data_IF_222394206610
#
_entry.id   IF_222394206610
#
_cell.length_a   1.000
_cell.length_b   1.000
_cell.length_c   1.000
_cell.angle_alpha   90.00
_cell.angle_beta   90.00
_cell.angle_gamma   90.00
#
_symmetry.space_group_name_H-M   'P 1'
#
loop_
_entity.id
_entity.type
_entity.pdbx_description
1 polymer ?
#
# COMPACT_ATOMS: atom_id res chain seq x y z
N UNK A 1 -45.31 2.78 -70.45
CA UNK A 1 -44.84 1.95 -69.68
C UNK A 1 -44.05 2.21 -69.12
N UNK A 2 -44.47 1.79 -67.87
CA UNK A 2 -43.42 2.57 -66.86
C UNK A 2 -42.78 0.53 -66.57
N UNK A 3 -41.26 1.54 -66.96
CA UNK A 3 -40.20 0.22 -66.80
C UNK A 3 -39.63 -0.03 -65.24
N UNK A 4 -39.77 -1.15 -64.98
CA UNK A 4 -40.08 -1.45 -63.52
C UNK A 4 -37.94 -1.77 -63.13
N UNK A 5 -37.67 -0.44 -62.55
CA UNK A 5 -36.11 -0.75 -62.18
C UNK A 5 -35.97 -1.47 -60.80
N UNK A 6 -34.97 -2.70 -61.00
CA UNK A 6 -34.54 -3.82 -59.82
C UNK A 6 -33.04 -2.94 -59.44
N UNK A 7 -33.63 -2.57 -58.09
CA UNK A 7 -32.20 -2.10 -57.79
C UNK A 7 -31.53 -3.21 -57.37
N UNK A 8 -29.89 -3.39 -57.44
CA UNK A 8 -28.66 -4.36 -57.55
C UNK A 8 -27.80 -4.16 -56.69
N UNK A 9 -27.26 -2.85 -55.97
CA UNK A 9 -26.48 -2.38 -55.28
C UNK A 9 -26.87 -0.60 -55.18
N UNK A 10 -26.33 -0.62 -54.01
CA UNK A 10 -26.30 0.75 -53.82
C UNK A 10 -26.04 2.21 -55.19
N UNK A 11 -27.00 2.75 -55.92
CA UNK A 11 -27.13 3.47 -56.69
C UNK A 11 -26.90 2.95 -58.34
N UNK A 12 -26.64 1.64 -57.98
CA UNK A 12 -26.86 1.02 -59.37
C UNK A 12 -28.63 -0.04 -59.87
N UNK A 13 -29.42 0.17 -60.64
CA UNK A 13 -30.54 -0.06 -61.37
C UNK A 13 -30.51 -0.59 -62.54
N UNK A 14 -30.89 -2.16 -62.53
CA UNK A 14 -30.97 -2.72 -63.65
C UNK A 14 -32.69 -2.20 -64.80
N UNK A 15 -32.61 -1.91 -65.64
CA UNK A 15 -33.77 -2.06 -66.47
C UNK A 15 -33.75 -3.34 -67.55
N UNK A 16 -34.39 -3.97 -67.82
CA UNK A 16 -35.14 -5.11 -68.60
C UNK A 16 -35.67 -4.94 -69.53
N UNK A 17 -35.38 -4.92 -70.65
CA UNK A 17 -36.58 -4.93 -72.09
C UNK A 17 -36.96 -6.20 -72.28
N UNK A 18 -36.20 -6.96 -71.42
CA UNK A 18 -37.70 -7.99 -71.58
C UNK A 18 -37.42 -9.07 -70.57
N UNK A 19 -39.16 -8.84 -70.36
CA UNK A 19 -39.87 -9.71 -69.10
C UNK A 19 -38.97 -11.18 -68.91
N UNK A 20 -39.23 -11.79 -69.73
CA UNK A 20 -38.06 -13.58 -69.85
C UNK A 20 -37.17 -13.04 -69.37
N UNK A 21 -36.01 -12.07 -69.66
CA UNK A 21 -34.90 -11.98 -68.91
C UNK A 21 -35.07 -11.27 -67.48
N UNK A 22 -35.73 -10.30 -67.06
CA UNK A 22 -36.24 -10.29 -65.60
C UNK A 22 -36.46 -10.79 -64.92
N UNK A 23 -37.26 -12.12 -65.34
CA UNK A 23 -37.70 -13.10 -64.29
C UNK A 23 -36.43 -14.15 -64.04
N UNK A 24 -35.79 -14.20 -65.23
CA UNK A 24 -34.42 -15.53 -65.23
C UNK A 24 -33.51 -14.35 -64.03
N UNK A 25 -33.10 -13.12 -64.14
CA UNK A 25 -32.61 -12.36 -63.31
C UNK A 25 -32.85 -12.70 -61.74
N UNK A 26 -34.42 -12.14 -61.75
CA UNK A 26 -34.87 -12.30 -60.38
C UNK A 26 -34.83 -13.81 -59.62
N UNK A 27 -35.04 -14.92 -60.62
CA UNK A 27 -34.54 -15.95 -60.17
C UNK A 27 -33.12 -16.48 -59.91
N UNK A 28 -32.33 -16.03 -60.68
CA UNK A 28 -30.79 -15.76 -60.58
C UNK A 28 -30.15 -15.40 -59.39
N UNK A 29 -31.29 -14.00 -58.82
CA UNK A 29 -30.76 -13.08 -57.75
C UNK A 29 -31.06 -13.87 -56.71
N UNK A 30 -31.87 -14.83 -56.22
CA UNK A 30 -32.46 -15.50 -55.17
C UNK A 30 -31.63 -16.85 -54.48
N UNK A 31 -31.09 -17.26 -55.74
CA UNK A 31 -29.54 -18.60 -55.19
C UNK A 31 -28.43 -17.38 -55.79
N UNK A 32 -28.22 -16.58 -55.65
CA UNK A 32 -26.81 -15.74 -55.83
C UNK A 32 -26.97 -15.41 -54.12
N UNK A 33 -28.00 -14.87 -53.61
CA UNK A 33 -28.53 -14.24 -51.94
C UNK A 33 -28.14 -15.13 -50.89
N UNK A 34 -27.78 -16.61 -51.37
CA UNK A 34 -27.61 -17.28 -50.33
C UNK A 34 -26.11 -17.55 -49.81
N UNK A 35 -25.03 -17.16 -51.10
CA UNK A 35 -23.75 -17.19 -51.02
C UNK A 35 -22.87 -15.80 -50.92
N UNK A 36 -23.55 -14.81 -50.92
CA UNK A 36 -23.21 -13.31 -50.23
C UNK A 36 -23.06 -13.31 -48.58
N UNK A 37 -24.26 -13.89 -47.82
CA UNK A 37 -24.23 -13.84 -46.50
C UNK A 37 -22.99 -14.86 -46.19
N UNK A 38 -22.00 -15.44 -46.77
CA UNK A 38 -21.31 -15.92 -46.05
C UNK A 38 -19.50 -15.01 -46.77
N UNK A 39 -19.85 -13.95 -47.21
CA UNK A 39 -18.77 -13.01 -47.26
C UNK A 39 -19.26 -11.89 -46.08
N UNK A 40 -19.06 -12.60 -44.92
CA UNK A 40 -18.97 -11.37 -44.01
C UNK A 40 -17.75 -10.27 -44.00
N UNK A 41 -18.95 -9.13 -44.59
CA UNK A 41 -18.06 -7.89 -44.15
C UNK A 41 -17.40 -7.86 -43.05
N UNK A 42 -16.21 -7.71 -42.82
CA UNK A 42 -15.19 -7.69 -41.77
C UNK A 42 -16.53 -6.53 -41.00
N UNK A 43 -17.00 -6.84 -40.02
CA UNK A 43 -17.26 -6.04 -38.80
C UNK A 43 -16.83 -5.10 -38.48
N UNK A 44 -17.41 -3.56 -38.96
CA UNK A 44 -16.28 -2.56 -38.72
C UNK A 44 -16.03 -2.32 -37.26
N UNK A 45 -14.78 -2.97 -37.17
CA UNK A 45 -13.92 -2.92 -35.04
C UNK A 45 -14.56 -1.66 -34.90
N UNK A 46 -15.14 -2.21 -34.09
CA UNK A 46 -15.37 -1.34 -32.86
C UNK A 46 -14.82 -0.20 -32.56
N UNK A 47 -14.72 1.41 -32.40
CA UNK A 47 -13.48 2.40 -31.78
C UNK A 47 -12.52 1.97 -31.09
N UNK A 48 -13.82 1.17 -30.08
CA UNK A 48 -13.07 0.82 -28.94
C UNK A 48 -12.17 -0.59 -28.79
N UNK A 49 -12.01 -1.28 -29.83
CA UNK A 49 -11.15 -2.29 -30.22
C UNK A 49 -9.69 -2.31 -31.15
N UNK A 50 -10.25 -0.81 -31.61
CA UNK A 50 -9.11 0.27 -32.40
C UNK A 50 -8.26 0.17 -31.61
N UNK A 51 -8.69 1.11 -30.30
CA UNK A 51 -7.93 2.00 -29.35
C UNK A 51 -7.51 0.54 -28.26
N UNK A 52 -7.66 0.03 -28.13
CA UNK A 52 -7.13 -1.10 -26.96
C UNK A 52 -5.96 -2.22 -28.08
N UNK A 53 -6.28 -2.28 -29.29
CA UNK A 53 -5.17 -2.41 -30.10
C UNK A 53 -3.86 -1.58 -30.19
N UNK A 54 -4.26 -0.21 -30.52
CA UNK A 54 -3.07 0.71 -29.92
C UNK A 54 -2.44 0.52 -29.00
N UNK A 55 -3.17 0.56 -27.53
CA UNK A 55 -2.69 0.63 -26.49
C UNK A 55 -1.51 -1.03 -26.61
N UNK A 56 -2.37 -1.87 -27.08
CA UNK A 56 -1.66 -3.17 -27.25
C UNK A 56 -0.09 -3.39 -27.76
N UNK A 57 0.13 -2.14 -28.80
CA UNK A 57 1.09 -2.11 -29.85
C UNK A 57 2.00 -1.16 -29.33
N UNK A 58 1.47 -0.64 -28.24
CA UNK A 58 2.21 0.51 -27.80
C UNK A 58 2.48 0.02 -26.06
N UNK A 59 2.78 -0.71 -25.71
CA UNK A 59 2.59 -1.35 -24.25
C UNK A 59 3.29 -0.63 -23.40
N UNK A 60 4.46 -0.69 -23.45
CA UNK A 60 5.34 0.17 -22.94
C UNK A 60 4.94 1.88 -22.36
N UNK A 61 4.47 2.45 -23.68
CA UNK A 61 4.21 3.80 -22.47
C UNK A 61 2.35 3.50 -22.37
N UNK A 62 1.79 2.27 -22.90
CA UNK A 62 0.45 2.51 -21.57
C UNK A 62 0.96 1.86 -20.18
N UNK A 63 1.91 1.11 -19.94
CA UNK A 63 1.83 0.46 -18.57
C UNK A 63 2.94 1.52 -18.23
N UNK A 64 3.67 2.32 -18.31
CA UNK A 64 4.24 3.60 -17.64
C UNK A 64 2.98 4.83 -16.95
N UNK A 65 2.61 4.95 -18.23
CA UNK A 65 0.87 5.33 -17.63
C UNK A 65 0.77 4.94 -16.98
N UNK A 66 0.08 3.78 -16.59
CA UNK A 66 -0.48 2.89 -16.01
C UNK A 66 0.01 3.39 -14.29
N UNK A 67 1.24 2.72 -14.42
CA UNK A 67 2.27 2.66 -13.04
C UNK A 67 2.16 4.11 -12.40
N UNK A 68 2.28 5.14 -13.02
CA UNK A 68 1.93 6.60 -13.02
C UNK A 68 0.82 6.96 -12.02
N UNK A 69 -0.45 5.94 -12.78
CA UNK A 69 -2.15 5.97 -12.21
C UNK A 69 -1.77 5.39 -11.19
N UNK A 70 -1.41 4.42 -10.50
CA UNK A 70 -1.54 3.58 -9.31
C UNK A 70 -0.82 4.82 -8.42
N UNK A 71 0.67 5.33 -8.64
CA UNK A 71 1.38 6.18 -7.42
C UNK A 71 0.69 7.34 -7.21
N UNK A 72 -0.06 7.86 -8.29
CA UNK A 72 -0.78 9.02 -7.86
C UNK A 72 -2.37 8.26 -7.57
N UNK A 73 -2.76 7.24 -7.11
CA UNK A 73 -3.97 6.75 -7.14
C UNK A 73 -5.19 7.89 -7.59
N UNK A 74 -4.63 8.30 -8.90
CA UNK A 74 -5.74 8.92 -9.57
C UNK A 74 -4.99 8.98 -10.91
N UNK A 75 -5.72 9.73 -11.90
CA UNK A 75 -5.21 9.72 -13.46
C UNK A 75 -4.67 11.12 -12.94
N UNK A 76 -3.36 10.77 -13.95
CA UNK A 76 -2.31 12.28 -14.04
C UNK A 76 -2.70 13.61 -14.76
N UNK A 77 -2.35 14.29 -14.27
CA UNK A 77 -2.54 15.71 -15.21
C UNK A 77 -1.41 16.01 -16.33
N UNK A 78 -1.67 16.41 -16.84
CA UNK A 78 -0.71 16.66 -18.65
C UNK A 78 0.65 16.56 -18.39
N UNK A 79 0.77 17.35 -17.02
CA UNK A 79 2.26 17.87 -16.86
C UNK A 79 2.81 16.93 -15.62
N UNK A 80 1.87 16.03 -15.08
CA UNK A 80 2.70 14.93 -14.69
C UNK A 80 2.88 13.80 -15.42
N UNK A 81 2.61 13.46 -16.38
CA UNK A 81 3.51 12.66 -17.28
C UNK A 81 4.19 13.05 -18.59
N UNK A 82 5.57 12.89 -18.32
CA UNK A 82 6.24 13.21 -19.16
C UNK A 82 5.94 12.91 -20.50
N UNK A 83 5.34 12.12 -21.39
CA UNK A 83 4.83 11.31 -22.57
C UNK A 83 3.61 11.42 -22.67
N UNK A 84 2.81 12.88 -22.24
CA UNK A 84 1.64 12.88 -22.23
C UNK A 84 0.98 13.28 -23.98
N UNK A 85 1.93 14.04 -24.19
CA UNK A 85 1.78 14.19 -26.03
C UNK A 85 1.69 13.19 -26.49
N UNK A 86 2.66 12.20 -26.41
CA UNK A 86 2.58 10.52 -27.13
C UNK A 86 1.36 10.24 -27.32
N UNK A 87 0.24 9.49 -25.93
CA UNK A 87 -0.84 9.49 -25.36
C UNK A 87 -1.54 10.11 -26.28
N UNK A 88 -1.72 11.18 -25.81
CA UNK A 88 -2.55 12.19 -26.50
C UNK A 88 -3.14 11.81 -28.48
N UNK A 89 -2.36 11.96 -28.73
CA UNK A 89 -1.77 11.84 -30.10
C UNK A 89 -2.55 10.38 -30.61
N UNK A 90 -2.13 9.05 -29.98
CA UNK A 90 -2.70 8.05 -30.06
C UNK A 90 -3.80 7.64 -29.73
N UNK A 91 -4.06 8.21 -28.84
CA UNK A 91 -6.09 7.45 -28.00
C UNK A 91 -6.59 8.96 -27.72
N UNK A 92 -6.19 10.18 -27.08
CA UNK A 92 -6.26 11.40 -27.04
C UNK A 92 -6.61 11.70 -25.51
N UNK A 93 -7.53 11.79 -24.60
CA UNK A 93 -7.18 12.53 -23.39
C UNK A 93 -6.96 11.88 -22.57
N UNK A 94 -6.08 11.72 -21.38
CA UNK A 94 -5.73 10.77 -20.08
C UNK A 94 -6.42 10.37 -19.70
N UNK A 95 -7.84 10.68 -19.26
CA UNK A 95 -9.22 10.04 -18.60
C UNK A 95 -9.78 9.19 -19.60
N UNK A 96 -10.04 9.52 -21.13
CA UNK A 96 -10.04 8.34 -21.80
C UNK A 96 -9.26 7.22 -21.94
N UNK A 97 -8.05 7.11 -22.03
CA UNK A 97 -7.17 6.43 -21.88
C UNK A 97 -7.08 5.44 -20.68
N UNK A 98 -7.14 6.13 -19.10
CA UNK A 98 -7.25 5.24 -18.07
C UNK A 98 -8.73 4.38 -17.97
N UNK A 99 -9.82 4.83 -18.91
CA UNK A 99 -11.21 4.27 -18.95
C UNK A 99 -10.96 2.82 -20.12
N UNK A 100 -9.91 2.76 -21.14
CA UNK A 100 -9.61 1.97 -21.67
C UNK A 100 -9.00 0.59 -20.72
N UNK A 101 -7.95 1.11 -19.97
CA UNK A 101 -7.11 0.68 -18.82
C UNK A 101 -7.46 -0.27 -18.57
N UNK A 102 -8.20 0.55 -17.67
CA UNK A 102 -9.22 -0.24 -16.49
C UNK A 102 -10.41 -1.42 -16.94
N UNK A 103 -10.18 -1.53 -18.77
CA UNK A 103 -11.03 -3.13 -18.97
C UNK A 103 -9.85 -3.88 -19.20
N UNK A 104 -8.46 -3.56 -19.42
CA UNK A 104 -7.47 -4.46 -19.32
C UNK A 104 -6.33 -5.03 -18.10
N UNK A 105 -6.39 -4.09 -17.40
CA UNK A 105 -5.90 -4.08 -16.46
C UNK A 105 -6.64 -4.40 -15.33
N UNK A 106 -6.11 -5.08 -13.88
CA UNK A 106 -6.64 -5.27 -12.52
C UNK A 106 -7.34 -4.09 -12.10
N UNK A 107 -8.35 -4.08 -11.59
CA UNK A 107 -9.24 -2.89 -11.13
C UNK A 107 -8.85 -2.41 -9.81
N UNK A 108 -8.52 -3.96 -9.12
CA UNK A 108 -8.48 -4.18 -7.54
C UNK A 108 -7.29 -3.29 -7.36
N UNK A 109 -6.06 -3.77 -8.33
CA UNK A 109 -4.89 -2.66 -8.07
C UNK A 109 -4.59 -1.24 -7.91
N UNK A 110 -6.00 -0.50 -8.69
CA UNK A 110 -5.84 0.64 -8.99
C UNK A 110 -6.55 1.26 -7.30
N UNK A 111 -7.54 0.32 -7.22
CA UNK A 111 -8.73 0.87 -6.29
C UNK A 111 -7.90 0.58 -4.83
N UNK A 112 -6.87 -0.23 -4.52
CA UNK A 112 -5.55 -0.15 -3.89
C UNK A 112 -4.78 0.92 -3.41
N UNK A 113 -4.33 1.39 -5.00
CA UNK A 113 -3.37 2.02 -4.70
C UNK A 113 -4.09 3.72 -4.50
N UNK A 114 -5.39 4.11 -4.80
CA UNK A 114 -6.52 5.07 -4.86
C UNK A 114 -6.91 5.12 -3.23
N UNK A 115 -6.84 3.81 -2.34
CA UNK A 115 -7.10 4.06 -1.24
C UNK A 115 -5.95 4.47 -0.30
N UNK A 116 -4.83 3.85 -0.71
CA UNK A 116 -3.27 4.10 -0.05
C UNK A 116 -3.02 5.46 -0.07
N UNK A 117 -3.19 5.43 -1.27
CA UNK A 117 -2.91 7.18 -1.46
C UNK A 117 -3.72 8.65 -0.86
N UNK A 118 -4.83 7.76 -0.65
CA UNK A 118 -6.20 8.06 0.23
C UNK A 118 -6.01 8.19 1.52
N UNK A 119 -5.38 7.31 1.76
CA UNK A 119 -4.87 7.06 3.31
C UNK A 119 -3.70 8.07 3.63
N UNK A 120 -2.46 8.10 3.02
CA UNK A 120 -1.41 8.55 3.00
C UNK A 120 -1.87 10.53 3.19
N UNK A 121 -2.35 11.10 2.36
CA UNK A 121 -2.71 11.99 2.68
C UNK A 121 -3.55 12.17 3.49
N UNK A 122 -4.37 11.72 4.65
CA UNK A 122 -4.83 11.32 5.62
C UNK A 122 -4.06 11.37 6.94
N UNK A 123 -2.87 10.93 7.08
CA UNK A 123 -1.92 11.27 7.68
C UNK A 123 -1.22 12.13 7.86
N UNK A 124 -0.81 12.88 6.17
CA UNK A 124 -0.18 14.51 5.97
C UNK A 124 -1.13 14.99 6.63
N UNK A 125 -2.25 15.37 6.32
CA UNK A 125 -3.60 16.61 7.03
C UNK A 125 -3.43 16.17 8.49
N UNK A 126 -3.44 15.25 8.62
CA UNK A 126 -3.91 15.03 10.33
C UNK A 126 -2.56 15.37 11.28
N UNK A 127 -1.13 15.48 10.42
CA UNK A 127 0.03 16.14 11.07
C UNK A 127 0.10 17.36 10.86
N UNK A 128 -0.47 17.59 10.12
CA UNK A 128 -0.68 19.68 9.31
C UNK A 128 -1.42 19.96 10.38
N UNK A 129 -2.49 19.46 11.46
CA UNK A 129 -2.89 19.57 12.35
C UNK A 129 -2.23 20.53 13.57
N UNK A 130 -1.14 19.88 14.10
CA UNK A 130 -0.21 20.92 14.48
C UNK A 130 0.87 21.68 14.29
N UNK A 131 0.83 22.06 13.20
CA UNK A 131 1.31 23.22 12.76
C UNK A 131 0.43 24.36 12.09
N UNK A 132 0.71 25.21 11.84
CA UNK A 132 -0.22 26.57 11.03
C UNK A 132 -0.35 25.99 9.76
N UNK A 133 -2.05 25.41 9.64
CA UNK A 133 -2.50 25.25 8.56
C UNK A 133 -1.94 26.34 7.19
N UNK A 134 -1.40 25.89 5.97
CA UNK A 134 -1.65 26.90 4.81
C UNK A 134 -3.13 26.09 3.87
N UNK A 135 -3.72 27.85 3.48
CA UNK A 135 -4.54 27.79 3.37
C UNK A 135 -4.45 26.70 1.69
N UNK A 136 -5.68 26.08 1.35
CA UNK A 136 -5.88 25.26 -0.17
C UNK A 136 -5.07 26.12 -1.29
N UNK A 137 -5.42 28.07 -0.88
CA UNK A 137 -4.55 28.71 -2.04
C UNK A 137 -3.32 28.34 -2.49
N UNK A 138 -2.22 27.97 -1.46
CA UNK A 138 -1.05 28.23 -0.33
C UNK A 138 -0.75 26.39 -1.32
N UNK A 139 -1.47 25.58 -1.43
CA UNK A 139 -1.12 24.13 -1.52
C UNK A 139 -0.49 23.94 -3.07
N UNK A 140 0.97 22.96 -2.54
CA UNK A 140 1.20 22.75 -4.45
C UNK A 140 0.11 21.99 -5.11
N UNK A 141 0.12 22.42 -6.30
CA UNK A 141 -0.81 22.00 -8.06
C UNK A 141 -1.16 20.42 -7.53
N UNK A 142 0.22 19.66 -7.57
CA UNK A 142 -0.34 18.34 -7.57
C UNK A 142 -1.04 17.94 -6.27
N UNK A 143 -0.88 18.07 -4.95
CA UNK A 143 -1.68 18.35 -3.77
C UNK A 143 -2.84 18.49 -3.80
N UNK A 144 -3.37 19.49 -5.15
CA UNK A 144 -4.78 20.48 -4.99
C UNK A 144 -5.60 19.30 -5.83
N UNK A 145 -4.83 18.79 -6.80
CA UNK A 145 -5.26 17.52 -7.88
C UNK A 145 -5.64 16.35 -6.83
N UNK A 146 -4.53 15.99 -5.68
CA UNK A 146 -5.38 15.21 -4.99
C UNK A 146 -6.24 15.21 -4.39
N UNK A 147 -6.42 16.14 -3.61
CA UNK A 147 -7.62 16.42 -2.79
C UNK A 147 -8.88 16.88 -4.00
N UNK A 148 -8.58 17.10 -4.69
CA UNK A 148 -10.10 17.08 -5.36
C UNK A 148 -10.50 15.86 -6.53
N UNK A 149 -9.55 15.15 -6.39
CA UNK A 149 -9.81 13.44 -6.94
C UNK A 149 -9.99 12.51 -5.79
N UNK A 150 -9.76 12.63 -4.91
CA UNK A 150 -9.50 11.42 -3.61
C UNK A 150 -10.30 12.42 -2.28
N UNK A 151 -11.19 13.28 -2.18
CA UNK A 151 -11.74 13.77 -1.06
C UNK A 151 -12.91 15.09 -1.73
N UNK A 152 -12.84 14.89 -2.94
CA UNK A 152 -13.79 16.46 -3.29
C UNK A 152 -13.78 17.58 -2.99
N UNK A 153 -13.10 18.06 -1.90
CA UNK A 153 -12.58 19.62 -1.25
C UNK A 153 -11.34 19.60 -0.15
N UNK A 154 -10.64 20.72 0.25
CA UNK A 154 -10.46 20.60 1.01
C UNK A 154 -10.70 20.49 2.58
N UNK A 155 -12.17 20.58 2.63
CA UNK A 155 -12.87 21.03 3.89
C UNK A 155 -12.84 19.59 4.09
N UNK A 156 -13.80 18.59 3.36
CA UNK A 156 -13.85 17.57 3.49
C UNK A 156 -13.03 16.69 4.09
N UNK A 157 -11.45 16.73 3.44
CA UNK A 157 -9.93 16.31 3.81
C UNK A 157 -9.79 16.22 5.46
N UNK A 158 -9.93 17.87 5.83
CA UNK A 158 -9.46 18.25 7.26
C UNK A 158 -10.63 17.67 8.33
N UNK A 159 -11.77 17.76 7.43
CA UNK A 159 -12.39 16.97 8.91
C UNK A 159 -12.24 15.41 9.05
N UNK A 160 -12.24 14.66 8.12
CA UNK A 160 -11.79 13.19 7.92
C UNK A 160 -10.41 13.37 9.05
N UNK A 161 -9.19 14.19 8.55
CA UNK A 161 -7.82 14.14 9.60
C UNK A 161 -8.36 15.00 11.01
N UNK A 162 -8.96 15.62 10.96
CA UNK A 162 -9.52 16.15 12.33
C UNK A 162 -10.19 15.03 13.38
N UNK A 163 -10.93 14.51 12.90
CA UNK A 163 -11.56 13.22 13.13
C UNK A 163 -11.12 12.18 13.50
N UNK A 164 -10.22 11.41 12.76
CA UNK A 164 -8.87 10.61 13.41
C UNK A 164 -8.08 10.44 13.95
N UNK A 165 -7.57 12.25 14.01
CA UNK A 165 -6.93 13.06 15.33
C UNK A 165 -7.46 12.88 16.54
N UNK A 166 -9.02 12.88 16.67
CA UNK A 166 -9.89 12.74 18.15
C UNK A 166 -9.90 11.02 18.00
N UNK A 167 -10.20 10.41 16.93
CA UNK A 167 -9.97 9.04 17.15
C UNK A 167 -9.23 8.11 18.19
N UNK A 168 -7.71 8.92 18.00
CA UNK A 168 -6.44 8.23 18.33
C UNK A 168 -6.57 7.94 19.57
N UNK A 169 -7.39 8.84 20.38
CA UNK A 169 -8.09 8.89 22.24
C UNK A 169 -8.83 7.72 22.36
N UNK A 170 -9.61 6.88 21.46
CA UNK A 170 -10.13 5.76 21.72
C UNK A 170 -9.57 4.49 21.48
N UNK A 171 -9.42 4.14 23.23
CA UNK A 171 -8.67 2.52 23.31
C UNK A 171 -8.98 1.67 22.71
N UNK A 172 -10.62 1.53 22.68
CA UNK A 172 -11.06 0.66 22.12
C UNK A 172 -10.80 0.50 20.58
N UNK A 173 -10.54 1.23 19.29
CA UNK A 173 -10.19 1.32 18.46
C UNK A 173 -8.92 1.06 18.08
N UNK A 174 -8.24 1.40 18.95
CA UNK A 174 -6.80 1.17 18.81
C UNK A 174 -6.32 -0.33 19.08
N UNK A 175 -7.33 -0.84 20.32
CA UNK A 175 -6.77 -2.32 20.21
C UNK A 175 -7.49 -2.80 19.15
N UNK A 176 -8.39 -2.63 18.69
CA UNK A 176 -8.60 -3.17 17.54
C UNK A 176 -7.76 -3.31 15.95
N UNK A 177 -7.16 -1.92 15.79
CA UNK A 177 -6.81 -1.65 15.09
C UNK A 177 -4.77 -2.54 15.15
N UNK A 178 -4.70 -2.29 16.52
CA UNK A 178 -3.47 -3.18 16.79
C UNK A 178 -3.51 -4.83 16.29
N UNK A 179 -4.96 -5.24 16.90
CA UNK A 179 -5.38 -6.88 16.21
C UNK A 179 -4.62 -7.02 14.65
N UNK A 180 -5.57 -6.06 13.92
CA UNK A 180 -5.46 -5.78 12.62
C UNK A 180 -4.31 -5.91 12.00
N UNK A 181 -3.13 -4.98 12.85
CA UNK A 181 -2.32 -4.40 12.41
C UNK A 181 -1.02 -5.31 12.38
N UNK A 182 -1.23 -6.93 13.60
CA UNK A 182 -0.35 -7.62 14.31
C UNK A 182 -0.48 -8.80 12.93
N UNK A 183 -2.46 -9.31 12.42
CA UNK A 183 -2.09 -9.65 11.41
C UNK A 183 -1.73 -9.37 9.78
N UNK A 184 -1.60 -8.36 9.85
CA UNK A 184 -1.25 -7.61 8.26
C UNK A 184 0.39 -7.21 8.42
N UNK A 185 0.79 -7.11 9.46
CA UNK A 185 2.41 -7.37 9.69
C UNK A 185 3.66 -8.27 9.19
N UNK A 186 4.44 -7.99 8.72
CA UNK A 186 5.01 -9.60 8.72
C UNK A 186 5.79 -9.66 9.93
N UNK A 187 6.27 -8.80 10.97
CA UNK A 187 6.60 -9.47 12.21
C UNK A 187 5.93 -8.37 12.83
N UNK A 188 5.70 -8.84 14.40
CA UNK A 188 5.26 -8.14 15.36
C UNK A 188 5.14 -8.60 16.81
N UNK A 189 4.95 -8.06 17.89
CA UNK A 189 4.39 -9.26 19.01
C UNK A 189 3.03 -8.00 19.75
N UNK A 190 2.31 -8.93 19.60
CA UNK A 190 0.79 -8.76 20.51
C UNK A 190 0.63 -9.21 21.49
N UNK A 191 0.26 -7.99 22.90
CA UNK A 191 0.21 -8.31 24.01
C UNK A 191 -1.54 -7.88 23.96
N UNK A 192 -2.36 -9.03 23.78
CA UNK A 192 -3.82 -8.59 23.88
C UNK A 192 -4.31 -7.13 24.84
N UNK A 193 -4.50 -6.64 24.59
CA UNK A 193 -4.85 -5.58 25.69
C UNK A 193 -4.75 -4.91 26.01
N UNK A 194 -2.58 -4.88 26.30
CA UNK A 194 -2.09 -4.26 26.36
C UNK A 194 -1.04 -3.26 24.92
N UNK A 195 -0.31 -3.67 24.36
CA UNK A 195 0.82 -3.19 23.39
C UNK A 195 0.67 -4.15 22.27
N UNK A 196 1.08 -3.19 21.02
CA UNK A 196 1.40 -4.05 20.35
C UNK A 196 3.03 -3.25 19.86
N UNK A 197 4.09 -4.10 19.56
CA UNK A 197 5.23 -4.28 19.04
C UNK A 197 6.08 -4.37 17.82
N UNK A 198 6.68 -3.64 17.17
CA UNK A 198 6.69 -3.98 15.65
C UNK A 198 8.45 -3.09 15.32
N UNK A 199 9.12 -3.58 14.14
CA UNK A 199 10.52 -3.00 14.03
C UNK A 199 9.82 -1.46 13.30
N UNK A 200 10.49 -0.52 13.24
CA UNK A 200 10.34 0.99 12.71
C UNK A 200 10.20 0.89 11.17
N UNK A 201 10.70 0.20 10.79
CA UNK A 201 10.57 -0.16 8.90
C UNK A 201 9.01 -0.58 8.47
N UNK A 202 7.71 -0.57 9.71
CA UNK A 202 6.74 -1.10 9.35
C UNK A 202 5.48 -0.08 9.67
N UNK A 203 6.49 1.12 9.60
CA UNK A 203 5.18 2.36 10.31
C UNK A 203 4.36 2.68 9.04
N UNK A 204 4.97 2.56 8.14
CA UNK A 204 4.00 3.00 6.66
C UNK A 204 2.70 1.31 6.41
N UNK A 205 3.33 0.49 7.03
CA UNK A 205 2.57 -0.96 6.67
C UNK A 205 1.29 -1.00 7.92
N UNK A 206 1.34 -0.11 8.59
CA UNK A 206 0.61 -0.07 9.74
C UNK A 206 -0.94 0.40 9.60
N UNK A 207 -2.46 0.33 9.82
CA UNK A 207 -3.31 0.59 9.51
C UNK A 207 -3.69 2.39 9.89
N UNK A 208 -3.99 2.49 9.28
CA UNK A 208 -4.45 4.31 9.26
C UNK A 208 -4.79 4.96 10.48
N UNK A 209 -5.29 4.13 11.16
CA UNK A 209 -5.15 5.00 12.58
C UNK A 209 -4.37 4.53 13.41
N UNK A 210 -3.54 3.57 13.79
CA UNK A 210 -2.13 3.08 13.92
C UNK A 210 -1.19 4.46 13.68
N UNK A 211 -1.40 5.23 12.01
CA UNK A 211 -0.07 5.70 11.60
C UNK A 211 -0.24 7.24 11.84
N UNK A 212 -1.51 7.25 12.19
CA UNK A 212 -1.85 9.01 12.72
C UNK A 212 -1.03 8.71 14.03
N UNK A 213 -1.74 7.58 14.97
CA UNK A 213 -1.09 7.66 16.31
C UNK A 213 0.31 7.54 16.76
N UNK A 214 0.83 6.75 15.94
CA UNK A 214 2.62 7.51 15.90
C UNK A 214 3.04 7.92 15.52
N UNK A 215 2.49 9.01 14.37
CA UNK A 215 2.53 10.68 14.13
C UNK A 215 2.61 11.31 14.91
N UNK A 216 1.42 11.42 15.67
CA UNK A 216 0.97 12.23 16.43
C UNK A 216 1.94 11.80 18.09
N UNK A 217 2.47 11.33 18.20
CA UNK A 217 3.73 10.81 19.08
C UNK A 217 4.43 11.52 18.82
N UNK A 218 5.34 11.20 17.45
CA UNK A 218 6.60 11.97 17.04
C UNK A 218 6.78 13.76 16.65
N UNK A 219 5.39 14.24 16.52
CA UNK A 219 5.22 15.40 16.90
C UNK A 219 6.02 15.95 17.96
N UNK A 220 5.62 15.17 19.03
CA UNK A 220 6.28 15.70 20.33
C UNK A 220 7.60 15.09 20.42
N UNK A 221 8.04 14.20 19.98
CA UNK A 221 9.57 13.61 19.52
C UNK A 221 10.93 14.33 18.83
N UNK A 222 9.65 14.10 17.85
CA UNK A 222 10.92 14.91 16.50
C UNK A 222 10.64 14.17 15.63
N UNK A 223 12.01 14.45 15.09
CA UNK A 223 12.40 13.06 13.72
C UNK A 223 12.80 11.45 14.31
N UNK A 224 11.93 11.02 13.84
CA UNK A 224 12.77 9.80 13.80
C UNK A 224 14.02 9.01 14.06
N UNK A 225 14.78 8.71 14.63
CA UNK A 225 16.21 8.80 14.66
C UNK A 225 16.38 7.32 13.87
N UNK A 226 17.54 7.48 13.58
CA UNK A 226 17.95 5.65 12.40
C UNK A 226 18.37 4.71 13.81
N UNK A 227 18.76 5.22 14.74
CA UNK A 227 18.95 4.31 16.20
C UNK A 227 18.08 3.74 16.63
N UNK A 228 16.67 4.52 16.47
CA UNK A 228 15.83 3.35 17.02
C UNK A 228 15.07 2.51 16.30
N UNK A 229 15.20 1.03 16.75
CA UNK A 229 14.57 -0.18 16.27
C UNK A 229 13.48 -0.64 16.78
N UNK A 230 12.66 -0.27 17.57
CA UNK A 230 11.98 -0.73 17.91
C UNK A 230 10.54 0.36 18.07
N UNK A 231 9.36 0.05 17.92
CA UNK A 231 8.48 0.93 18.59
C UNK A 231 7.17 0.08 18.79
N UNK A 232 6.71 0.35 20.73
CA UNK A 232 5.09 0.13 21.19
C UNK A 232 4.56 1.02 20.99
N UNK A 233 3.43 0.74 20.74
CA UNK A 233 1.99 1.26 20.85
C UNK A 233 1.50 0.35 22.42
N UNK A 234 0.94 1.07 22.98
CA UNK A 234 -0.01 0.99 24.04
C UNK A 234 -0.96 1.68 23.81
N UNK A 235 -1.90 0.28 24.11
CA UNK A 235 -3.32 0.09 23.44
C UNK A 235 -4.35 1.33 24.87
N UNK A 236 -3.96 1.04 26.27
CA UNK A 236 -5.37 1.48 26.84
C UNK A 236 -4.23 3.27 28.11
N UNK A 237 -3.16 3.63 27.09
CA UNK A 237 -2.84 4.27 28.42
C UNK A 237 -2.07 5.56 27.56
N UNK A 238 -2.70 5.92 25.97
CA UNK A 238 -1.80 6.67 24.85
C UNK A 238 -0.54 6.73 25.29
N UNK A 239 0.29 5.72 25.15
CA UNK A 239 1.66 6.28 24.96
C UNK A 239 2.46 5.34 23.87
N UNK A 240 3.36 5.94 23.51
CA UNK A 240 4.29 5.21 22.63
C UNK A 240 5.47 5.07 23.45
N UNK A 241 6.24 4.14 22.60
CA UNK A 241 7.73 3.81 23.81
C UNK A 241 8.89 3.61 22.49
N UNK A 242 9.63 4.34 22.21
CA UNK A 242 10.48 3.95 21.28
C UNK A 242 11.89 3.30 22.21
N UNK A 243 12.88 2.41 21.10
CA UNK A 243 13.93 1.26 21.65
C UNK A 243 14.76 1.35 21.01
N UNK A 244 15.97 2.28 21.55
CA UNK A 244 17.42 2.02 20.80
C UNK A 244 17.95 0.48 21.23
N UNK A 245 18.68 -0.83 20.67
CA UNK A 245 19.42 -1.54 20.84
C UNK A 245 20.79 -1.28 20.32
N UNK A 246 22.07 -1.99 21.18
CA UNK A 246 23.19 -1.67 20.72
C UNK A 246 23.65 -2.47 19.51
N UNK A 247 23.28 -3.37 19.12
CA UNK A 247 23.19 -3.74 17.28
C UNK A 247 21.96 -4.55 17.29
N UNK A 248 21.39 -4.01 16.85
CA UNK A 248 20.00 -4.99 16.74
C UNK A 248 20.19 -6.23 15.42
N UNK A 249 21.29 -6.42 14.44
CA UNK A 249 21.70 -7.60 14.08
C UNK A 249 22.37 -9.06 14.74
N UNK A 250 22.81 -8.44 16.12
CA UNK A 250 23.08 -9.54 16.87
C UNK A 250 22.18 -10.43 17.30
N UNK A 251 22.29 -11.90 17.42
CA UNK A 251 21.42 -12.38 18.26
C UNK A 251 20.72 -12.77 19.35
N UNK A 252 21.52 -11.76 20.30
CA UNK A 252 20.89 -10.95 21.50
C UNK A 252 21.44 -9.48 21.83
N UNK A 253 20.65 -8.81 20.77
CA UNK A 253 21.00 -7.54 21.35
C UNK A 253 20.25 -6.58 22.70
N UNK A 254 20.93 -5.65 22.80
CA UNK A 254 20.96 -5.08 24.39
C UNK A 254 20.11 -3.62 24.15
N UNK A 255 19.41 -3.26 24.89
CA UNK A 255 18.65 -2.07 24.91
C UNK A 255 19.48 -1.24 25.34
N UNK A 256 19.72 -0.07 25.24
CA UNK A 256 20.28 1.36 25.31
C UNK A 256 20.02 2.65 25.29
N UNK A 257 18.83 2.63 24.76
CA UNK A 257 17.96 3.68 25.00
C UNK A 257 16.63 3.52 25.28
N UNK A 258 15.34 3.85 25.87
CA UNK A 258 14.05 3.79 25.47
C UNK A 258 13.51 5.07 25.88
N UNK A 259 12.96 5.63 25.10
CA UNK A 259 12.47 7.26 25.11
C UNK A 259 10.90 6.14 25.21
N UNK A 260 9.62 6.99 26.43
CA UNK A 260 8.45 7.02 26.67
C UNK A 260 7.60 8.41 26.45
N UNK A 261 6.89 8.60 25.37
CA UNK A 261 6.00 9.30 24.91
C UNK A 261 4.80 9.40 25.52
N UNK A 262 4.63 10.28 26.14
CA UNK A 262 2.85 9.98 26.89
C UNK A 262 2.29 11.56 26.65
N UNK A 263 1.07 11.15 25.35
CA UNK A 263 0.42 11.99 24.69
C UNK A 263 -0.22 12.66 25.33
N UNK A 264 -1.33 12.01 26.14
CA UNK A 264 -2.29 12.41 27.03
C UNK A 264 -1.75 14.05 28.22
N UNK A 265 -0.38 13.31 28.59
CA UNK A 265 0.05 13.95 30.06
C UNK A 265 1.30 15.31 28.79
N UNK A 266 1.55 15.31 27.74
CA UNK A 266 2.33 16.22 26.81
C UNK A 266 3.91 15.98 27.68
N UNK A 267 4.29 14.89 27.69
CA UNK A 267 5.77 14.70 28.50
C UNK A 267 6.10 13.62 27.86
N UNK A 268 7.41 13.65 28.12
CA UNK A 268 8.52 12.52 27.31
C UNK A 268 9.44 11.60 28.54
N UNK A 269 9.39 11.01 28.78
CA UNK A 269 10.86 10.17 29.34
C UNK A 269 11.99 9.64 29.35
N UNK A 270 12.73 9.89 28.86
CA UNK A 270 14.34 9.18 28.63
C UNK A 270 14.63 8.69 29.74
N UNK A 271 14.97 7.37 29.04
CA UNK A 271 15.87 6.02 30.10
C UNK A 271 16.89 5.71 29.34
N UNK A 272 18.27 6.11 30.00
CA UNK A 272 19.55 5.63 29.05
C UNK A 272 19.83 4.50 30.15
N UNK A 273 19.91 3.23 29.56
CA UNK A 273 20.76 2.91 29.89
C UNK A 273 22.81 2.63 30.03
N UNK A 274 23.31 3.15 30.72
CA UNK A 274 24.45 4.19 30.88
C UNK A 274 25.60 2.72 31.24
N UNK A 275 25.16 2.07 32.31
CA UNK A 275 25.81 1.04 33.20
C UNK A 275 25.45 -0.04 32.11
N UNK A 276 25.96 -0.79 31.47
CA UNK A 276 26.20 -1.80 30.74
C UNK A 276 25.37 -3.48 31.17
N UNK A 277 25.84 -3.69 32.41
CA UNK A 277 25.11 -4.80 32.85
C UNK A 277 23.49 -4.66 33.69
N UNK A 278 22.96 -3.48 33.15
CA UNK A 278 21.74 -3.05 33.29
C UNK A 278 20.96 -2.96 32.27
N UNK A 279 21.90 -3.16 30.78
CA UNK A 279 20.92 -2.98 29.81
C UNK A 279 20.24 -4.79 29.67
N UNK A 280 18.80 -4.60 29.78
CA UNK A 280 18.00 -5.82 28.80
C UNK A 280 17.95 -6.01 27.44
N UNK A 281 18.44 -7.49 27.61
CA UNK A 281 18.72 -8.07 26.37
C UNK A 281 17.43 -8.41 25.75
N UNK A 282 17.14 -8.03 24.61
CA UNK A 282 16.15 -8.21 23.59
C UNK A 282 16.12 -10.28 23.22
N UNK A 283 15.14 -10.38 23.96
CA UNK A 283 15.12 -12.00 23.54
C UNK A 283 13.71 -12.13 22.84
N UNK A 284 13.77 -13.44 21.80
CA UNK A 284 12.62 -13.96 21.09
C UNK A 284 12.20 -13.16 19.64
N UNK A 285 13.97 -12.28 19.37
CA UNK A 285 13.89 -11.52 18.32
C UNK A 285 13.18 -11.76 17.30
N UNK A 286 13.42 -13.07 16.74
CA UNK A 286 12.66 -13.80 15.98
C UNK A 286 11.10 -13.69 15.56
N UNK A 287 10.59 -13.19 16.84
CA UNK A 287 8.73 -12.38 16.34
C UNK A 287 8.85 -11.10 16.14
N UNK A 288 9.53 -10.35 15.97
CA UNK A 288 10.04 -9.26 15.21
C UNK A 288 10.98 -9.44 13.96
N UNK A 289 11.40 -10.33 13.95
CA UNK A 289 11.60 -10.18 11.97
C UNK A 289 10.99 -11.16 10.99
N UNK A 290 11.38 -10.50 9.68
CA UNK A 290 10.46 -10.48 8.50
C UNK A 290 10.90 -12.28 8.64
N UNK A 291 9.62 -13.45 8.22
CA UNK A 291 9.88 -14.40 8.11
C UNK A 291 10.59 -14.92 6.50
N UNK A 292 10.53 -13.90 5.76
CA UNK A 292 11.42 -13.76 4.61
C UNK A 292 12.76 -13.40 4.76
N UNK A 293 13.10 -12.79 5.77
CA UNK A 293 14.80 -12.38 5.78
C UNK A 293 15.59 -13.72 6.40
N UNK A 294 16.88 -13.14 5.14
CA UNK A 294 17.94 -14.49 5.69
C UNK A 294 18.44 -14.94 6.89
N UNK A 295 17.79 -14.09 8.05
CA UNK A 295 18.50 -14.82 9.57
C UNK A 295 17.01 -14.39 10.30
N UNK A 296 15.97 -15.33 9.47
CA UNK A 296 14.73 -15.26 10.41
C UNK A 296 15.11 -16.84 10.83
N UNK A 297 15.22 -18.11 10.08
CA UNK A 297 15.58 -19.57 10.40
C UNK A 297 16.61 -19.61 11.37
N UNK A 298 17.92 -18.65 11.31
CA UNK A 298 19.03 -18.71 12.19
C UNK A 298 18.58 -18.02 13.74
N UNK A 299 17.83 -17.05 13.36
CA UNK A 299 17.54 -16.24 14.99
C UNK A 299 16.04 -17.45 15.99
N UNK A 300 15.65 -17.75 14.88
CA UNK A 300 14.30 -18.61 15.63
C UNK A 300 14.62 -19.87 15.83
N UNK A 301 15.86 -20.21 15.63
CA UNK A 301 16.25 -21.98 16.30
C UNK A 301 17.19 -21.57 17.32
N UNK A 302 17.99 -19.83 17.16
CA UNK A 302 18.25 -20.04 18.55
C UNK A 302 17.97 -19.50 19.57
N UNK A 303 16.67 -18.86 19.30
CA UNK A 303 15.80 -18.26 20.61
C UNK A 303 15.44 -19.29 21.02
N UNK A 304 14.37 -20.03 20.37
CA UNK A 304 13.81 -21.34 21.08
C UNK A 304 14.90 -22.24 22.33
N UNK A 305 16.19 -22.32 21.49
CA UNK A 305 17.08 -22.99 22.40
C UNK A 305 17.32 -22.02 23.49
N UNK A 306 17.19 -20.50 23.67
CA UNK A 306 17.76 -20.13 24.62
C UNK A 306 16.21 -19.72 25.34
N UNK A 307 15.23 -19.44 24.54
CA UNK A 307 14.03 -19.70 25.77
C UNK A 307 14.11 -21.12 26.73
N UNK A 308 14.04 -21.85 26.03
CA UNK A 308 14.43 -23.31 26.39
C UNK A 308 15.02 -23.07 27.67
N UNK A 309 16.51 -22.84 27.71
CA UNK A 309 17.76 -22.99 28.64
C UNK A 309 17.05 -21.57 29.98
N UNK A 310 16.36 -20.77 29.32
CA UNK A 310 16.15 -19.68 30.19
C UNK A 310 14.72 -19.96 31.15
N UNK A 311 14.06 -20.83 30.62
CA UNK A 311 12.43 -21.17 31.04
C UNK A 311 11.71 -19.95 30.65
N UNK A 312 11.97 -19.39 29.98
CA UNK A 312 11.07 -18.09 29.37
C UNK A 312 10.10 -18.34 28.32
N UNK A 313 8.94 -17.96 28.39
CA UNK A 313 8.09 -17.99 27.06
C UNK A 313 7.91 -16.79 26.41
N UNK A 314 7.90 -17.01 24.93
CA UNK A 314 7.79 -15.70 23.96
C UNK A 314 6.77 -14.22 24.54
N UNK A 315 5.58 -14.45 25.18
CA UNK A 315 4.67 -13.85 25.80
C UNK A 315 5.01 -13.12 27.00
N UNK A 316 5.99 -13.10 27.79
CA UNK A 316 6.67 -12.77 28.93
C UNK A 316 7.36 -11.64 28.57
N UNK A 317 7.26 -10.76 29.05
CA UNK A 317 8.18 -9.48 28.80
C UNK A 317 9.09 -9.46 30.64
N UNK A 318 9.80 -10.84 30.49
CA UNK A 318 10.70 -10.77 31.52
C UNK A 318 11.70 -9.84 31.73
N UNK A 319 11.68 -8.52 32.64
CA UNK A 319 12.48 -7.38 32.78
C UNK A 319 13.38 -8.29 33.20
N UNK A 320 14.55 -8.72 32.34
CA UNK A 320 15.52 -9.70 32.74
C UNK A 320 16.90 -8.42 32.41
N UNK A 321 17.74 -7.85 33.18
CA UNK A 321 18.93 -7.26 33.32
C UNK A 321 20.31 -7.98 32.73
N UNK A 322 21.02 -7.57 31.34
CA UNK A 322 22.17 -8.67 31.45
C UNK A 322 22.70 -9.45 32.14
N UNK A 323 23.40 -8.50 33.21
CA UNK A 323 24.14 -9.47 34.47
C UNK A 323 23.36 -10.63 35.39
N UNK A 324 21.79 -10.85 35.16
CA UNK A 324 21.24 -11.20 35.11
C UNK A 324 21.02 -12.71 34.41
N UNK A 325 21.05 -12.02 33.22
CA UNK A 325 21.03 -12.89 31.80
C UNK A 325 22.45 -13.72 31.69
N UNK A 326 23.65 -13.39 31.94
CA UNK A 326 24.65 -13.89 31.97
C UNK A 326 24.91 -14.61 32.78
N UNK A 327 24.27 -14.43 34.65
CA UNK A 327 24.70 -15.44 35.72
C UNK A 327 23.61 -16.56 34.97
N UNK A 328 22.68 -16.72 34.64
CA UNK A 328 21.34 -17.63 33.95
C UNK A 328 22.43 -18.73 32.89
N UNK A 329 23.22 -18.17 32.33
CA UNK A 329 23.44 -18.92 31.11
C UNK A 329 24.93 -19.43 32.17
N UNK A 330 25.70 -18.91 32.90
CA UNK A 330 26.96 -19.43 33.59
C UNK A 330 26.32 -20.65 34.05
N UNK A 331 25.18 -20.00 35.22
CA UNK A 331 24.78 -21.38 35.71
C UNK A 331 24.37 -22.81 34.73
N UNK A 332 23.97 -22.41 33.51
CA UNK A 332 23.46 -23.43 32.97
C UNK A 332 24.49 -24.00 31.99
N UNK A 333 26.02 -23.74 32.38
CA UNK A 333 27.42 -23.66 31.32
C UNK A 333 27.34 -23.87 30.38
N UNK A 334 26.90 -22.49 29.84
CA UNK A 334 26.13 -22.17 28.74
C UNK A 334 27.19 -20.57 28.21
N UNK A 335 27.47 -20.80 26.96
CA UNK A 335 28.27 -18.76 26.23
C UNK A 335 27.46 -19.05 25.10
N UNK A 336 26.70 -17.73 24.69
CA UNK A 336 26.68 -17.02 23.78
C UNK A 336 27.60 -16.54 22.96
N UNK A 337 27.91 -17.33 21.65
CA UNK A 337 28.78 -16.89 20.41
C UNK A 337 27.74 -16.87 19.24
N UNK A 338 27.96 -15.49 18.43
CA UNK A 338 26.87 -15.34 17.51
C UNK A 338 25.36 -15.58 17.82
N UNK A 339 25.13 -16.87 17.16
CA UNK A 339 23.74 -17.95 17.36
C UNK A 339 23.86 -19.30 17.57
N UNK A 340 25.04 -19.37 18.70
CA UNK A 340 25.22 -20.52 19.11
C UNK A 340 25.30 -20.72 20.43
N UNK A 341 24.64 -21.74 21.37
CA UNK A 341 24.58 -21.52 22.88
C UNK A 341 26.16 -22.96 23.26
N UNK A 342 27.42 -22.53 22.93
CA UNK A 342 28.32 -22.80 23.44
C UNK A 342 28.72 -23.71 25.05
N UNK A 343 29.02 -25.05 24.82
CA UNK A 343 29.49 -24.87 26.62
C UNK A 343 30.68 -24.59 26.78
N UNK A 344 30.51 -24.62 28.10
CA UNK A 344 31.82 -23.55 28.84
C UNK A 344 32.55 -24.53 29.33
#
# INVERSE_FOLDING_TARGET
>A
MQEDAIAVAPGIFYIFKDKLEEQRYLQSKYQRHHTWHQLTSPQPIESKDKAKLVISQNSTLFDDFWNVCLELGRVPANDEFNRSEEVRSLIGSHKKVFGLLQEMFDTREFANAEKSRKEDLLVYFSMGLFDKRKPYTQQPESLKRDIKALFDDYRTANNLATDLLFAIADTELIGEQCVKAHHQLPASILNEGHSLIFHKSYIEKLPLLLRVYVGAALQMYGELDDAIDLIKIHINSGKLTLTQYDDFEKSVPYLVERTKIKMADQDIDFFDYVDEQRRPPLLNKHLLLDKQSEQYEKQKSFDLRLSKLLGTTPTIEVILHRQMYEERLLQAGKTVSGFRLNSR
#
